data_IF_349922169370
#
_entry.id   IF_349922169370
#
_cell.length_a   1.000
_cell.length_b   1.000
_cell.length_c   1.000
_cell.angle_alpha   90.00
_cell.angle_beta   90.00
_cell.angle_gamma   90.00
#
_symmetry.space_group_name_H-M   'P 1'
#
loop_
_entity.id
_entity.type
_entity.pdbx_description
1 polymer ?
#
# COMPACT_ATOMS: atom_id res chain seq x y z
N UNK A 1 9.05 26.07 0.32
CA UNK A 1 8.01 25.46 -0.78
C UNK A 1 7.64 23.95 -0.21
N UNK A 2 6.72 23.03 -0.37
CA UNK A 2 6.53 21.91 -0.11
C UNK A 2 6.69 21.79 -1.11
N UNK A 3 7.47 20.62 -1.67
CA UNK A 3 7.81 19.63 -2.74
C UNK A 3 6.85 18.79 -3.13
N UNK A 4 6.38 18.48 -4.16
CA UNK A 4 5.81 17.29 -4.99
C UNK A 4 6.18 16.01 -4.18
N UNK A 5 7.67 16.17 -4.16
CA UNK A 5 8.25 14.77 -3.06
C UNK A 5 7.54 14.68 -1.43
N UNK A 6 7.32 15.53 -0.97
CA UNK A 6 6.87 15.70 0.16
C UNK A 6 4.80 15.35 0.26
N UNK A 7 4.62 15.60 -0.67
CA UNK A 7 2.91 15.13 -0.92
C UNK A 7 2.90 13.45 -1.25
N UNK A 8 4.40 13.10 -1.31
CA UNK A 8 4.09 11.39 -1.76
C UNK A 8 4.13 11.00 -0.52
N UNK A 9 5.34 11.42 0.22
CA UNK A 9 5.48 11.06 1.53
C UNK A 9 4.24 11.24 2.36
N UNK A 10 3.52 11.75 2.37
CA UNK A 10 2.44 12.81 3.00
C UNK A 10 1.64 11.41 3.15
N UNK A 11 1.12 10.62 1.49
CA UNK A 11 -0.08 10.10 1.73
C UNK A 11 0.59 8.94 1.70
N UNK A 12 2.07 8.23 2.10
CA UNK A 12 2.08 7.02 2.37
C UNK A 12 2.38 6.97 4.09
N UNK A 13 2.14 8.40 4.67
CA UNK A 13 2.07 8.13 6.09
C UNK A 13 0.82 8.09 6.31
N UNK A 14 0.27 8.69 5.98
CA UNK A 14 -1.47 8.87 5.78
C UNK A 14 -2.24 7.22 5.87
N UNK A 15 -1.50 6.71 4.52
CA UNK A 15 -1.98 4.98 4.66
C UNK A 15 -1.45 4.13 5.78
N UNK A 16 -0.33 4.27 6.07
CA UNK A 16 0.00 3.52 6.96
C UNK A 16 -0.65 3.91 8.30
N UNK A 17 -0.70 4.90 8.73
CA UNK A 17 -1.48 5.60 9.96
C UNK A 17 -2.80 4.65 10.08
N UNK A 18 -3.56 5.42 9.00
CA UNK A 18 -5.11 4.27 8.64
C UNK A 18 -4.74 3.19 8.38
N UNK A 19 -3.76 2.29 8.00
CA UNK A 19 -3.94 1.08 7.96
C UNK A 19 -3.28 0.32 9.66
N UNK A 20 -2.73 1.00 10.37
CA UNK A 20 -2.67 0.56 12.14
C UNK A 20 -3.73 0.48 12.62
N UNK A 21 -4.82 1.78 12.39
CA UNK A 21 -5.89 2.16 12.88
C UNK A 21 -6.84 1.03 12.57
N UNK A 22 -6.52 0.80 11.37
CA UNK A 22 -7.56 -0.72 10.61
C UNK A 22 -7.91 -2.10 11.28
N UNK A 23 -6.44 -2.10 11.50
CA UNK A 23 -5.64 -3.56 12.34
C UNK A 23 -6.49 -3.97 13.42
N UNK A 24 -6.96 -2.84 14.46
CA UNK A 24 -7.87 -3.06 15.50
C UNK A 24 -9.41 -3.29 15.21
N UNK A 25 -9.95 -3.26 14.03
CA UNK A 25 -11.16 -3.07 13.44
C UNK A 25 -11.68 -4.16 13.17
N UNK A 26 -12.92 -4.64 13.41
CA UNK A 26 -13.63 -5.91 12.80
C UNK A 26 -13.59 -5.78 11.69
N UNK A 27 -13.97 -6.72 11.11
CA UNK A 27 -14.67 -6.76 9.37
C UNK A 27 -15.89 -5.59 9.09
N UNK A 28 -16.75 -5.94 10.20
CA UNK A 28 -18.11 -5.40 10.24
C UNK A 28 -17.76 -3.73 10.08
N UNK A 29 -17.32 -3.26 10.73
CA UNK A 29 -16.47 -1.64 10.95
C UNK A 29 -16.17 -1.20 10.02
N UNK A 30 -15.79 -1.96 8.69
CA UNK A 30 -15.31 -1.12 7.70
C UNK A 30 -16.03 -0.66 6.76
N UNK A 31 -17.34 0.10 6.90
CA UNK A 31 -17.87 0.72 5.79
C UNK A 31 -16.97 2.24 5.45
N UNK A 32 -17.58 2.20 3.96
CA UNK A 32 -16.87 3.40 2.97
C UNK A 32 -17.21 4.57 4.30
N UNK A 33 -17.70 5.05 4.52
CA UNK A 33 -18.09 6.10 5.28
C UNK A 33 -17.11 6.04 6.93
N UNK A 34 -17.44 4.67 7.67
CA UNK A 34 -16.03 5.28 9.02
C UNK A 34 -14.77 4.90 8.63
N UNK A 35 -14.52 4.16 7.16
CA UNK A 35 -13.05 4.18 6.74
C UNK A 35 -12.71 6.02 5.68
N UNK A 36 -13.57 6.63 5.81
CA UNK A 36 -13.33 7.54 5.20
C UNK A 36 -13.14 8.79 6.74
N UNK A 37 -13.86 8.58 7.40
CA UNK A 37 -13.80 9.31 9.08
C UNK A 37 -12.51 9.17 9.62
N UNK A 38 -12.07 8.02 9.97
CA UNK A 38 -11.13 7.55 10.19
C UNK A 38 -9.43 7.99 8.98
N UNK A 39 -10.55 8.09 7.78
CA UNK A 39 -8.71 8.78 7.03
C UNK A 39 -8.74 10.30 7.46
N UNK A 40 -10.18 11.26 7.18
CA UNK A 40 -9.83 12.41 7.71
C UNK A 40 -9.47 12.60 9.01
N UNK A 41 -9.54 11.69 10.15
CA UNK A 41 -9.09 11.99 11.26
C UNK A 41 -7.55 12.34 11.13
N UNK A 42 -7.08 10.99 10.29
CA UNK A 42 -5.63 10.50 10.27
C UNK A 42 -4.92 12.18 9.34
N UNK A 43 -5.83 12.45 8.52
CA UNK A 43 -5.26 13.55 7.56
C UNK A 43 -5.18 14.49 8.45
N UNK A 44 -5.99 14.56 9.31
CA UNK A 44 -5.59 16.16 9.65
C UNK A 44 -4.64 16.20 11.05
N UNK A 45 -4.76 15.05 11.64
CA UNK A 45 -3.45 14.81 12.98
C UNK A 45 -2.16 15.15 12.09
N UNK A 46 -2.03 14.12 10.59
CA UNK A 46 -0.94 14.63 10.06
C UNK A 46 -0.62 15.88 9.55
N UNK A 47 -1.65 16.38 9.11
CA UNK A 47 -1.49 18.11 8.82
C UNK A 47 -0.69 18.76 10.05
N UNK A 48 -1.71 18.77 11.13
CA UNK A 48 -0.98 19.23 12.39
C UNK A 48 0.34 18.95 12.89
N UNK A 49 1.23 17.96 12.65
CA UNK A 49 2.66 17.52 12.96
C UNK A 49 3.17 17.71 11.75
N UNK A 50 2.77 17.65 11.10
CA UNK A 50 4.26 17.78 9.63
C UNK A 50 4.73 18.84 9.08
N UNK A 51 2.67 19.30 8.55
CA UNK A 51 2.98 20.89 7.63
C UNK A 51 2.68 22.10 8.64
N UNK A 52 2.10 22.00 9.82
CA UNK A 52 1.83 22.77 10.69
C UNK A 52 0.86 24.01 10.35
N UNK A 53 0.39 24.75 10.96
CA UNK A 53 -1.00 25.98 10.56
C UNK A 53 -0.25 26.94 9.44
N UNK A 54 0.98 27.23 9.70
CA UNK A 54 1.73 28.23 8.27
C UNK A 54 1.40 28.20 7.22
N UNK A 55 1.77 26.68 6.61
CA UNK A 55 1.15 26.80 5.36
C UNK A 55 -0.04 26.58 5.09
N UNK A 56 -1.29 26.42 5.83
CA UNK A 56 -2.44 26.56 5.54
C UNK A 56 -3.25 27.67 5.64
N UNK A 57 -2.19 29.42 5.73
CA UNK A 57 -2.44 30.30 5.90
C UNK A 57 -2.87 30.96 4.45
N UNK A 58 -2.14 30.64 3.23
CA UNK A 58 -1.78 31.29 2.06
C UNK A 58 -2.99 29.89 1.40
N UNK A 59 -3.25 30.66 0.01
CA UNK A 59 -4.26 30.05 -0.56
C UNK A 59 -3.57 28.70 -1.52
N UNK A 60 -2.02 28.60 -1.57
CA UNK A 60 -1.73 27.71 -2.29
C UNK A 60 -1.47 26.21 -1.29
N UNK A 61 -1.13 26.46 -0.10
CA UNK A 61 -1.06 25.87 0.81
C UNK A 61 -2.41 24.96 1.09
N UNK A 62 -3.57 25.77 1.12
CA UNK A 62 -4.95 25.31 1.39
C UNK A 62 -5.23 24.40 0.35
N UNK A 63 -5.04 24.92 -0.95
CA UNK A 63 -5.32 24.00 -2.44
C UNK A 63 -4.56 22.64 -1.68
N UNK A 64 -3.08 22.72 -1.64
CA UNK A 64 -2.34 21.80 -1.67
C UNK A 64 -2.82 20.44 -1.13
N UNK A 65 -3.67 20.79 0.38
CA UNK A 65 -3.89 20.12 1.82
C UNK A 65 -5.17 19.48 0.73
N UNK A 66 -5.89 20.26 0.05
CA UNK A 66 -7.33 19.89 -0.24
C UNK A 66 -7.23 18.28 -1.22
N UNK A 67 -5.98 18.78 -2.21
CA UNK A 67 -5.23 17.29 -3.02
C UNK A 67 -4.93 16.16 -2.07
N UNK A 68 -4.11 16.56 -1.17
CA UNK A 68 -3.70 15.42 -0.26
C UNK A 68 -4.96 14.78 0.46
N UNK A 69 -5.72 15.38 1.05
CA UNK A 69 -6.72 14.81 1.46
C UNK A 69 -7.83 14.22 0.77
N UNK A 70 -8.14 14.87 -0.55
CA UNK A 70 -8.72 13.69 -1.94
C UNK A 70 -8.09 12.40 -1.94
N UNK A 71 -6.81 12.62 -2.52
CA UNK A 71 -6.27 11.57 -2.86
C UNK A 71 -6.43 10.34 -1.66
N UNK A 72 -5.95 10.61 0.06
CA UNK A 72 -5.96 10.37 0.80
C UNK A 72 -7.46 9.17 0.69
N UNK A 73 -8.27 9.79 1.02
CA UNK A 73 -9.88 9.56 0.86
C UNK A 73 -10.15 8.51 -0.17
N UNK A 74 -9.59 8.85 -1.38
CA UNK A 74 -9.74 7.71 -2.58
C UNK A 74 -8.95 6.47 -2.27
N UNK A 75 -7.56 6.47 -1.63
CA UNK A 75 -6.60 5.23 -1.35
C UNK A 75 -7.44 4.72 0.26
N UNK A 76 -8.12 5.24 0.84
CA UNK A 76 -9.24 4.90 2.33
C UNK A 76 -10.48 3.48 1.77
N UNK A 77 -10.71 4.47 0.54
CA UNK A 77 -12.29 3.86 -0.12
C UNK A 77 -11.52 2.32 -0.91
N UNK A 78 -10.83 2.48 -1.54
CA UNK A 78 -10.27 1.46 -2.21
C UNK A 78 -9.21 0.09 -1.39
N UNK A 79 -8.75 0.96 -0.49
CA UNK A 79 -8.22 -0.17 0.63
C UNK A 79 -9.59 -0.58 1.31
N UNK A 80 -10.77 -0.20 2.06
CA UNK A 80 -11.68 -0.93 2.31
C UNK A 80 -12.58 -1.99 1.77
N UNK A 81 -12.61 -1.43 0.25
CA UNK A 81 -13.07 -2.19 -0.65
C UNK A 81 -12.24 -4.10 -0.79
N UNK A 82 -11.29 -3.51 -1.01
CA UNK A 82 -9.93 -4.52 -0.87
C UNK A 82 -10.18 -5.45 0.46
N UNK A 83 -10.48 -5.29 1.39
CA UNK A 83 -10.45 -6.00 2.72
C UNK A 83 -11.89 -6.94 2.77
N UNK A 84 -13.11 -5.79 1.65
CA UNK A 84 -14.44 -6.35 1.96
C UNK A 84 -14.50 -7.86 0.58
N UNK A 85 -13.86 -7.43 -0.28
CA UNK A 85 -13.84 -8.49 -1.55
C UNK A 85 -12.91 -9.29 -1.72
N UNK A 86 -11.85 -9.42 -0.63
CA UNK A 86 -10.68 -10.59 -0.08
C UNK A 86 -11.04 -11.21 0.86
N UNK A 87 -9.44 -12.26 1.14
CA UNK A 87 -9.45 -12.53 2.35
C UNK A 87 -7.99 -11.92 2.93
N UNK A 88 -7.22 -11.43 2.53
CA UNK A 88 -6.10 -11.05 2.44
C UNK A 88 -6.31 -9.65 3.64
N UNK A 89 -5.43 -9.96 4.97
CA UNK A 89 -6.09 -8.80 6.20
C UNK A 89 -4.76 -8.14 6.26
N UNK A 90 -4.08 -7.19 6.41
CA UNK A 90 -2.59 -6.13 6.62
C UNK A 90 -2.05 -6.52 8.04
N UNK A 91 -0.83 -7.62 7.65
CA UNK A 91 -0.01 -7.94 8.61
C UNK A 91 0.67 -6.64 9.26
N UNK A 92 1.14 -5.89 9.10
CA UNK A 92 1.59 -4.58 9.27
C UNK A 92 2.54 -3.93 8.09
N UNK A 93 2.61 -2.30 8.33
CA UNK A 93 2.80 -1.19 7.81
C UNK A 93 4.23 -1.38 7.72
N UNK A 94 5.25 -0.29 7.01
CA UNK A 94 6.66 0.07 6.76
C UNK A 94 7.45 -1.12 7.57
N UNK A 95 7.06 -2.52 7.01
CA UNK A 95 7.69 -3.61 7.86
C UNK A 95 9.23 -3.86 7.23
N UNK A 96 10.41 -3.68 8.09
CA UNK A 96 11.94 -3.52 7.71
C UNK A 96 12.45 -5.19 8.06
N UNK A 97 12.82 -5.83 6.76
CA UNK A 97 13.43 -7.11 6.68
C UNK A 97 14.99 -6.90 6.62
N UNK A 98 15.82 -7.41 6.53
CA UNK A 98 17.23 -7.87 7.05
C UNK A 98 17.86 -7.72 7.94
N UNK A 99 18.95 -7.70 8.67
CA UNK A 99 20.02 -7.58 9.45
C UNK A 99 19.72 -6.54 10.12
N UNK A 100 19.32 -7.12 11.86
CA UNK A 100 18.65 -6.09 12.78
C UNK A 100 17.29 -5.45 12.33
N UNK A 101 17.00 -5.67 11.72
CA UNK A 101 15.10 -5.84 11.57
C UNK A 101 14.13 -7.22 11.93
N UNK A 102 12.67 -6.46 11.55
CA UNK A 102 11.57 -7.23 12.63
C UNK A 102 11.57 -8.53 11.63
N UNK A 103 11.90 -8.63 10.22
CA UNK A 103 12.03 -10.01 9.50
C UNK A 103 13.80 -10.13 9.17
N UNK A 104 14.07 -11.04 9.77
CA UNK A 104 16.19 -11.46 9.10
C UNK A 104 15.68 -11.95 8.37
N UNK A 105 16.63 -12.02 7.58
CA UNK A 105 16.91 -12.51 6.17
C UNK A 105 18.42 -13.81 6.14
N UNK A 106 18.01 -14.76 5.88
CA UNK A 106 19.05 -15.65 5.73
C UNK A 106 19.81 -15.22 4.63
N UNK A 107 21.34 -14.70 5.05
CA UNK A 107 22.11 -14.62 3.91
C UNK A 107 22.34 -15.45 2.55
N UNK A 108 21.94 -16.08 1.55
CA UNK A 108 22.03 -16.62 0.80
C UNK A 108 23.34 -16.41 0.14
N UNK A 109 24.56 -17.12 -0.31
CA UNK A 109 25.17 -16.69 -1.54
C UNK A 109 26.29 -15.22 -1.13
N UNK A 110 26.14 -14.94 0.29
CA UNK A 110 26.87 -13.33 0.58
C UNK A 110 26.39 -12.41 0.53
N UNK A 111 25.09 -12.18 0.15
CA UNK A 111 24.68 -11.32 -0.50
C UNK A 111 23.60 -11.04 0.65
N UNK A 112 23.57 -9.61 1.49
CA UNK A 112 22.98 -9.00 2.85
C UNK A 112 21.52 -8.42 2.12
N UNK A 113 20.76 -8.90 1.99
CA UNK A 113 19.88 -7.67 1.26
C UNK A 113 18.50 -7.00 2.86
N UNK A 114 18.77 -5.84 2.59
CA UNK A 114 17.64 -4.80 3.51
C UNK A 114 16.93 -3.90 2.92
N UNK A 115 15.17 -3.82 3.76
CA UNK A 115 14.91 -3.01 3.19
C UNK A 115 13.40 -2.68 4.14
N UNK A 116 12.58 -1.87 3.96
CA UNK A 116 11.57 -1.66 3.75
C UNK A 116 10.40 -1.87 2.87
N UNK A 117 8.82 -2.42 3.33
CA UNK A 117 7.93 -2.42 2.65
C UNK A 117 6.63 -1.94 2.77
N UNK A 118 6.19 -1.11 2.45
CA UNK A 118 5.06 0.07 2.64
C UNK A 118 3.90 -1.27 3.73
N UNK A 119 3.56 -2.13 3.05
CA UNK A 119 2.65 -2.88 3.27
C UNK A 119 2.81 -3.98 2.96
N UNK A 120 2.21 -5.16 4.42
CA UNK A 120 2.25 -6.40 4.09
C UNK A 120 0.93 -7.31 4.22
N UNK A 121 0.43 -7.23 3.33
CA UNK A 121 -1.16 -8.16 3.82
C UNK A 121 -0.67 -10.02 3.86
N UNK A 122 -1.63 -10.57 4.72
CA UNK A 122 -1.72 -11.72 4.61
C UNK A 122 -2.70 -12.76 4.73
N UNK A 123 -3.08 -13.90 3.97
CA UNK A 123 -4.19 -14.62 3.65
C UNK A 123 -3.41 -16.17 4.45
N UNK A 124 -4.33 -16.19 5.49
CA UNK A 124 -4.04 -17.48 6.44
C UNK A 124 -4.57 -18.88 5.33
N UNK A 125 -4.01 -19.77 5.37
CA UNK A 125 -5.12 -21.50 4.99
C UNK A 125 -3.72 -22.08 5.62
N UNK A 126 -4.33 -23.06 6.41
CA UNK A 126 -3.95 -24.06 7.49
C UNK A 126 -2.81 -23.59 7.99
N UNK A 127 -1.14 -24.41 8.55
CA UNK A 127 -0.35 -23.53 9.06
C UNK A 127 0.67 -22.70 7.51
N UNK A 128 0.51 -22.64 6.55
CA UNK A 128 0.60 -21.33 5.34
C UNK A 128 -0.38 -20.34 5.39
N UNK A 129 1.07 -19.16 5.46
CA UNK A 129 0.52 -18.06 5.46
C UNK A 129 1.12 -17.59 3.85
N UNK A 130 -0.30 -16.45 3.08
CA UNK A 130 0.37 -16.09 1.95
C UNK A 130 0.48 -14.96 2.17
N UNK A 131 1.86 -14.66 1.85
CA UNK A 131 2.00 -12.93 1.65
C UNK A 131 1.83 -12.22 0.28
N UNK A 132 1.60 -11.08 0.24
CA UNK A 132 1.65 -10.41 -0.64
C UNK A 132 2.20 -8.68 0.07
N UNK A 133 3.13 -8.26 -1.05
CA UNK A 133 3.84 -6.78 -0.73
C UNK A 133 3.05 -5.59 -1.41
N UNK A 134 2.58 -5.28 -1.29
CA UNK A 134 2.57 -3.70 -1.30
C UNK A 134 3.40 -2.25 -1.39
N UNK A 135 3.42 -1.97 -2.50
CA UNK A 135 4.31 -0.45 -2.26
C UNK A 135 3.48 0.80 -2.91
N UNK A 136 3.25 1.72 -2.04
CA UNK A 136 2.49 3.09 -3.05
C UNK A 136 3.43 3.78 -3.54
N UNK A 137 3.06 4.05 -4.81
CA UNK A 137 3.15 5.13 -5.85
C UNK A 137 2.11 6.42 -5.97
N UNK A 138 2.89 7.41 -5.48
CA UNK A 138 2.36 9.02 -5.99
C UNK A 138 2.82 9.27 -7.08
N UNK A 139 2.17 9.72 -8.32
CA UNK A 139 2.52 10.14 -9.71
C UNK A 139 2.18 9.41 -10.65
N UNK A 140 2.46 9.82 -11.95
CA UNK A 140 2.11 9.58 -13.23
C UNK A 140 2.67 8.46 -13.65
N UNK A 141 4.34 7.94 -13.07
CA UNK A 141 4.46 6.66 -13.29
C UNK A 141 3.70 5.45 -13.49
N UNK A 142 3.58 4.96 -15.08
CA UNK A 142 2.83 3.04 -14.62
C UNK A 142 4.09 2.67 -14.17
N UNK A 143 3.76 1.40 -13.20
CA UNK A 143 4.83 0.30 -13.15
C UNK A 143 5.32 -0.34 -13.90
N UNK A 144 6.14 -0.61 -14.99
CA UNK A 144 6.42 -1.37 -16.13
C UNK A 144 6.25 -2.96 -15.57
N UNK A 145 5.39 -4.15 -15.66
CA UNK A 145 5.41 -4.75 -15.33
C UNK A 145 5.95 -6.42 -16.14
N UNK A 146 6.24 -5.51 -17.90
CA UNK A 146 6.94 -6.28 -18.57
C UNK A 146 8.34 -6.12 -18.67
N UNK A 147 8.42 -5.20 -18.31
CA UNK A 147 10.20 -5.15 -17.80
C UNK A 147 10.66 -5.85 -16.64
N UNK A 148 9.86 -6.62 -16.01
CA UNK A 148 10.16 -7.11 -15.22
C UNK A 148 10.89 -8.68 -14.77
N UNK A 149 10.44 -8.88 -16.28
CA UNK A 149 10.80 -10.18 -16.73
C UNK A 149 12.48 -10.04 -17.50
N UNK A 150 12.80 -8.90 -17.43
CA UNK A 150 14.23 -7.98 -17.68
C UNK A 150 15.23 -8.18 -16.75
N UNK A 151 14.43 -7.79 -15.46
CA UNK A 151 15.13 -7.51 -14.08
C UNK A 151 14.86 -6.26 -13.82
N UNK A 152 14.32 -5.28 -14.48
CA UNK A 152 13.99 -4.16 -14.42
C UNK A 152 12.63 -4.19 -13.12
N UNK A 153 12.88 -3.16 -12.33
CA UNK A 153 11.74 -3.25 -10.88
C UNK A 153 11.61 -4.41 -9.86
N UNK A 154 12.25 -5.55 -10.18
CA UNK A 154 12.30 -6.54 -9.63
C UNK A 154 12.40 -6.65 -7.29
N UNK A 155 12.43 -5.13 -7.24
CA UNK A 155 12.49 -5.38 -6.01
C UNK A 155 11.25 -5.47 -5.14
N UNK A 156 10.22 -5.29 -5.62
CA UNK A 156 9.07 -5.88 -4.58
C UNK A 156 8.84 -7.56 -4.73
N UNK A 157 9.63 -8.04 -5.77
CA UNK A 157 9.65 -9.08 -5.74
C UNK A 157 11.09 -10.22 -4.81
N UNK A 158 12.09 -9.49 -4.78
CA UNK A 158 13.14 -9.44 -4.05
C UNK A 158 12.66 -8.85 -2.51
N UNK A 159 12.03 -8.38 -2.30
CA UNK A 159 11.21 -7.74 -0.92
C UNK A 159 10.19 -9.17 -0.74
N UNK A 160 9.18 -9.41 -1.54
CA UNK A 160 7.78 -10.84 -0.93
C UNK A 160 9.08 -12.02 -0.76
N UNK A 161 9.80 -12.25 -1.74
CA UNK A 161 11.06 -13.96 -1.16
C UNK A 161 11.53 -13.29 0.15
N UNK A 162 12.10 -12.12 0.59
CA UNK A 162 13.17 -12.00 1.60
C UNK A 162 12.01 -11.92 3.20
N UNK A 163 10.76 -11.31 2.82
CA UNK A 163 9.86 -11.51 3.84
C UNK A 163 9.18 -13.29 4.18
N UNK A 164 9.18 -13.47 2.71
CA UNK A 164 8.75 -15.42 2.86
C UNK A 164 9.71 -15.91 3.63
N UNK A 165 10.96 -16.11 3.59
CA UNK A 165 12.15 -16.41 4.23
C UNK A 165 12.32 -16.09 5.48
N UNK A 166 12.09 -14.92 5.95
CA UNK A 166 11.69 -14.59 7.37
C UNK A 166 10.97 -15.04 8.36
N UNK A 167 10.00 -14.59 7.39
CA UNK A 167 8.63 -15.17 8.46
C UNK A 167 8.20 -16.03 9.60
N UNK A 168 8.71 -17.49 8.97
CA UNK A 168 8.62 -18.40 9.99
C UNK A 168 9.63 -17.98 11.58
N UNK A 169 10.70 -17.11 11.23
CA UNK A 169 11.67 -16.90 12.40
C UNK A 169 10.84 -16.03 13.37
N UNK A 170 9.75 -15.20 13.00
CA UNK A 170 8.80 -14.06 13.66
C UNK A 170 7.46 -14.97 14.24
N UNK A 171 6.90 -15.82 13.11
CA UNK A 171 5.27 -15.96 13.27
C UNK A 171 5.52 -17.44 13.78
N UNK A 172 6.75 -18.14 13.82
CA UNK A 172 6.72 -19.44 13.66
C UNK A 172 5.59 -20.49 12.81
N UNK A 173 5.25 -19.65 11.75
CA UNK A 173 4.36 -20.24 10.70
C UNK A 173 4.91 -20.00 8.84
N UNK A 174 4.64 -20.97 8.10
CA UNK A 174 5.57 -21.19 7.23
C UNK A 174 4.62 -20.13 6.24
N UNK A 175 5.64 -19.15 5.05
CA UNK A 175 5.40 -18.98 4.54
C UNK A 175 5.42 -18.51 3.00
N UNK A 176 4.26 -18.63 2.35
CA UNK A 176 4.60 -18.40 0.72
C UNK A 176 4.05 -16.98 0.21
N UNK A 177 5.00 -16.93 -1.63
CA UNK A 177 4.61 -15.61 -2.33
C UNK A 177 2.78 -15.68 -3.02
N UNK A 178 2.06 -14.99 -2.28
CA UNK A 178 0.78 -14.68 -2.86
C UNK A 178 0.88 -13.69 -4.22
N UNK A 179 1.67 -12.26 -4.41
CA UNK A 179 1.43 -11.40 -5.51
C UNK A 179 2.83 -10.29 -4.89
N UNK A 180 2.78 -9.76 -5.80
CA UNK A 180 3.92 -8.37 -5.11
C UNK A 180 2.63 -7.18 -6.03
N UNK A 181 2.69 -6.23 -5.60
CA UNK A 181 1.71 -4.98 -5.98
C UNK A 181 2.02 -3.44 -5.69
N UNK A 182 1.70 -2.45 -7.22
CA UNK A 182 1.80 -1.52 -6.90
C UNK A 182 0.44 -0.85 -6.69
N UNK A 183 0.35 0.14 -5.52
CA UNK A 183 -0.99 0.85 -5.15
C UNK A 183 -0.85 2.05 -5.35
N UNK A 184 -1.57 2.59 -6.56
CA UNK A 184 -1.52 3.79 -7.06
C UNK A 184 -2.36 4.69 -6.81
N UNK A 185 -1.88 5.58 -6.30
CA UNK A 185 -2.53 6.67 -5.40
C UNK A 185 -2.36 7.95 -6.48
N UNK A 186 -3.44 7.94 -7.17
CA UNK A 186 -3.28 8.90 -8.38
C UNK A 186 -4.05 10.07 -7.68
N UNK A 187 -3.36 11.41 -7.70
CA UNK A 187 -3.91 12.84 -7.93
C UNK A 187 -4.93 12.95 -8.46
N UNK A 188 -6.08 13.58 -8.61
CA UNK A 188 -7.02 13.98 -9.67
C UNK A 188 -6.69 15.44 -10.57
N UNK A 189 -5.72 15.87 -10.81
CA UNK A 189 -5.08 16.47 -11.51
C UNK A 189 -5.17 16.32 -12.71
N UNK A 190 -6.45 17.00 -13.57
CA UNK A 190 -6.91 16.77 -14.96
C UNK A 190 -5.54 18.32 -15.45
N UNK A 191 -4.89 17.90 -16.41
CA UNK A 191 -4.11 18.61 -16.90
C UNK A 191 -5.11 19.15 -18.09
N UNK A 192 -5.35 20.73 -18.68
CA UNK A 192 -6.40 21.65 -19.00
C UNK A 192 -7.21 20.53 -20.35
N UNK A 193 -6.75 20.20 -20.86
CA UNK A 193 -7.10 19.36 -21.51
C UNK A 193 -8.16 18.49 -21.86
N UNK A 194 -9.04 17.98 -20.72
CA UNK A 194 -10.06 17.39 -20.01
C UNK A 194 -10.22 15.71 -20.68
N UNK A 195 -9.31 15.02 -20.87
CA UNK A 195 -9.06 14.29 -21.38
C UNK A 195 -8.48 12.92 -20.65
N UNK A 196 -8.96 12.85 -20.35
CA UNK A 196 -8.34 11.51 -18.74
C UNK A 196 -8.95 11.07 -17.94
N UNK A 197 -9.57 11.94 -17.21
CA UNK A 197 -10.66 12.13 -16.07
C UNK A 197 -10.90 10.72 -15.01
N UNK A 198 -11.69 10.46 -16.75
CA UNK A 198 -12.37 9.17 -16.03
C UNK A 198 -11.56 7.86 -15.98
N UNK A 199 -10.22 7.62 -16.94
CA UNK A 199 -9.36 6.55 -16.92
C UNK A 199 -8.70 6.52 -15.89
N UNK A 200 -8.11 7.66 -15.43
CA UNK A 200 -7.01 7.77 -13.98
C UNK A 200 -8.25 7.82 -13.04
N UNK A 201 -9.23 7.90 -12.86
CA UNK A 201 -9.84 7.35 -11.64
C UNK A 201 -10.36 6.15 -11.85
N UNK A 202 -10.50 5.54 -13.07
CA UNK A 202 -10.85 4.24 -12.76
C UNK A 202 -9.73 3.20 -12.65
N UNK A 203 -7.99 3.81 -12.73
CA UNK A 203 -7.20 3.45 -12.03
C UNK A 203 -6.55 3.46 -10.74
N UNK A 204 -6.98 4.97 -10.48
CA UNK A 204 -6.74 5.36 -9.26
C UNK A 204 -7.13 4.35 -7.85
N UNK A 205 -5.81 3.96 -6.91
CA UNK A 205 -6.64 2.82 -6.32
C UNK A 205 -6.49 1.63 -6.64
N UNK A 206 -6.20 1.30 -7.69
CA UNK A 206 -5.83 -0.53 -8.08
C UNK A 206 -4.61 -0.49 -7.35
N UNK A 207 -4.85 -2.01 -7.28
CA UNK A 207 -3.23 -2.99 -7.23
C UNK A 207 -2.94 -3.09 -8.60
N UNK A 208 -1.96 -2.65 -8.90
CA UNK A 208 -1.51 -3.00 -9.95
C UNK A 208 -0.19 -4.08 -9.79
N UNK A 209 -0.23 -5.56 -10.67
CA UNK A 209 0.93 -6.69 -10.01
C UNK A 209 0.49 -7.45 -10.65
N UNK A 210 1.73 -8.38 -10.26
CA UNK A 210 1.49 -9.88 -10.35
C UNK A 210 0.61 -10.70 -9.09
N UNK A 211 0.13 -11.58 -9.58
CA UNK A 211 -0.72 -12.75 -8.35
C UNK A 211 0.16 -14.28 -9.14
N UNK A 212 0.21 -14.65 -7.40
CA UNK A 212 0.75 -15.94 -7.68
C UNK A 212 -1.18 -16.74 -8.69
N UNK A 213 -0.28 -17.96 -9.73
CA UNK A 213 -1.60 -18.72 -10.03
C UNK A 213 -2.10 -19.60 -9.00
N UNK A 214 -2.18 -19.87 -7.81
CA UNK A 214 -2.97 -20.56 -6.89
C UNK A 214 -4.33 -20.80 -7.11
N UNK A 215 -5.06 -21.18 -7.15
CA UNK A 215 -6.59 -20.86 -6.70
C UNK A 215 -7.14 -19.97 -5.78
N UNK A 216 -6.39 -20.89 -4.51
CA UNK A 216 -6.61 -20.39 -3.15
C UNK A 216 -6.33 -19.06 -3.16
N UNK A 217 -5.08 -18.50 -3.69
CA UNK A 217 -4.58 -17.31 -3.68
C UNK A 217 -5.59 -15.95 -4.47
N UNK A 218 -6.13 -16.61 -5.83
CA UNK A 218 -7.03 -16.02 -6.46
C UNK A 218 -8.34 -15.64 -5.56
N UNK A 219 -8.57 -16.58 -5.01
CA UNK A 219 -10.51 -16.29 -4.41
C UNK A 219 -9.70 -15.68 -3.26
N UNK A 220 -9.13 -15.53 -2.34
CA UNK A 220 -8.75 -14.62 -1.03
C UNK A 220 -8.47 -13.65 -1.79
N UNK A 221 -7.94 -13.04 -3.41
CA UNK A 221 -7.87 -11.59 -3.27
C UNK A 221 -8.85 -11.25 -3.77
N UNK A 222 -10.08 -11.75 -4.74
CA UNK A 222 -11.46 -11.52 -5.06
C UNK A 222 -12.14 -12.39 -4.85
N UNK A 223 -13.46 -12.47 -4.29
CA UNK A 223 -14.14 -13.46 -4.30
C UNK A 223 -15.03 -13.32 -5.69
N UNK A 224 -15.26 -12.55 -6.15
CA UNK A 224 -16.29 -12.11 -7.53
C UNK A 224 -15.05 -12.89 -8.83
N UNK A 225 -13.83 -13.19 -8.55
CA UNK A 225 -12.74 -13.67 -9.82
C UNK A 225 -12.81 -15.37 -10.26
N UNK A 226 -13.81 -15.52 -8.95
CA UNK A 226 -13.92 -17.27 -9.65
C UNK A 226 -15.62 -17.77 -9.53
#
# INVERSE_FOLDING_TARGET
GVALSDAGIFVHDAAAALGRKILGLRDAALTDEAVEALMDSTVSELMERQVGTALLEDGRGRWMARRMSAACRLAAQRFARQLRQGSFRPAGFEIGFGSGKQFPHSERGGIALSGFVDRVDVFRNGDCDYLRVIDYKTGNKKPDLAGAKDGYQVQLWVYLIALCAGWPHVTGRTARPAGAYYFIVQDDYVDDAGKGVEANRAEAGRLVGLTCDDPRVLRATDRDLV
#
